data_IF_760779949275
#
_entry.id   IF_760779949275
#
_cell.length_a   1.000
_cell.length_b   1.000
_cell.length_c   1.000
_cell.angle_alpha   90.00
_cell.angle_beta   90.00
_cell.angle_gamma   90.00
#
_symmetry.space_group_name_H-M   'P 1'
#
loop_
_entity.id
_entity.type
_entity.pdbx_description
1 polymer ?
#
# COMPACT_ATOMS: atom_id res chain seq x y z
N UNK A 1 1.45 -19.47 15.60
CA UNK A 1 1.99 -18.52 15.09
C UNK A 1 1.45 -18.76 13.39
N UNK A 2 1.26 -19.53 12.90
CA UNK A 2 0.70 -18.75 11.67
C UNK A 2 -0.82 -18.32 11.98
N UNK A 3 -1.69 -18.75 12.60
CA UNK A 3 -2.85 -18.23 13.12
C UNK A 3 -2.54 -16.43 13.43
N UNK A 4 -1.98 -15.80 14.22
CA UNK A 4 -1.42 -14.68 14.56
C UNK A 4 -1.20 -14.02 13.79
N UNK A 5 -0.20 -14.40 12.53
CA UNK A 5 0.16 -14.39 11.09
C UNK A 5 -1.21 -13.37 10.09
N UNK A 6 -1.90 -14.98 10.08
CA UNK A 6 -3.27 -14.90 9.18
C UNK A 6 -4.31 -13.54 9.96
N UNK A 7 -4.32 -13.42 11.12
CA UNK A 7 -4.90 -12.57 11.67
C UNK A 7 -4.32 -10.84 11.53
N UNK A 8 -3.47 -10.60 11.86
CA UNK A 8 -2.17 -9.29 11.46
C UNK A 8 -2.63 -9.13 10.40
N UNK A 9 -2.58 -9.97 9.29
CA UNK A 9 -2.91 -9.70 7.37
C UNK A 9 -4.30 -9.40 7.48
N UNK A 10 -4.86 -9.77 8.10
CA UNK A 10 -6.71 -9.88 8.19
C UNK A 10 -6.86 -8.44 8.61
N UNK A 11 -6.53 -7.97 9.76
CA UNK A 11 -6.87 -6.38 10.05
C UNK A 11 -6.35 -5.42 9.10
N UNK A 12 -4.61 -5.38 8.83
CA UNK A 12 -4.86 -4.57 7.96
C UNK A 12 -5.25 -4.08 6.53
N UNK A 13 -5.83 -6.10 6.04
CA UNK A 13 -6.82 -5.78 4.88
C UNK A 13 -8.17 -5.17 5.18
N UNK A 14 -8.44 -5.18 6.24
CA UNK A 14 -9.90 -4.51 7.23
C UNK A 14 -9.97 -3.11 7.01
N UNK A 15 -8.76 -2.61 7.61
CA UNK A 15 -8.08 -0.89 7.53
C UNK A 15 -7.95 -0.83 6.35
N UNK A 16 -7.20 -1.71 5.41
CA UNK A 16 -7.36 -0.85 4.13
C UNK A 16 -8.63 -0.63 3.06
N UNK A 17 -9.11 -1.69 3.86
CA UNK A 17 -10.66 -1.56 2.65
C UNK A 17 -11.49 -0.46 3.22
N UNK A 18 -11.21 -0.06 4.62
CA UNK A 18 -12.00 1.23 5.47
C UNK A 18 -11.23 2.42 4.44
N UNK A 19 -10.01 2.47 4.66
CA UNK A 19 -8.97 3.78 3.61
C UNK A 19 -9.60 4.11 2.42
N UNK A 20 -10.10 3.04 1.85
CA UNK A 20 -10.22 3.07 0.04
C UNK A 20 -11.78 3.37 0.55
N UNK A 21 -12.40 3.11 0.90
CA UNK A 21 -14.44 3.42 0.99
C UNK A 21 -14.29 5.10 1.47
N UNK A 22 -13.77 5.14 3.08
CA UNK A 22 -13.38 6.93 3.15
C UNK A 22 -12.39 7.88 2.18
N UNK A 23 -11.69 7.19 1.34
CA UNK A 23 -11.54 7.93 0.05
C UNK A 23 -12.56 8.50 -1.10
N UNK A 24 -13.14 7.13 -1.07
CA UNK A 24 -14.27 7.18 -2.25
C UNK A 24 -15.12 8.40 -1.89
N UNK A 25 -15.42 8.58 -0.39
CA UNK A 25 -16.92 9.02 0.09
C UNK A 25 -15.98 10.52 0.24
N UNK A 26 -14.63 10.69 0.18
CA UNK A 26 -14.01 12.44 0.28
C UNK A 26 -14.15 12.51 -1.23
N UNK A 27 -13.77 11.99 -2.37
CA UNK A 27 -13.90 12.12 -3.76
C UNK A 27 -15.16 12.52 -3.85
N UNK A 28 -16.23 12.04 -3.49
CA UNK A 28 -17.70 12.09 -3.77
C UNK A 28 -18.05 13.53 -2.98
N UNK A 29 -17.85 13.95 -1.89
CA UNK A 29 -18.10 15.24 -1.39
C UNK A 29 -17.15 16.31 -2.28
N UNK A 30 -16.20 16.02 -2.64
CA UNK A 30 -15.46 17.27 -3.18
C UNK A 30 -15.94 17.30 -4.47
N UNK A 31 -16.41 16.37 -5.26
CA UNK A 31 -16.79 16.51 -6.80
C UNK A 31 -18.74 17.21 -6.64
N UNK A 32 -18.79 17.15 -5.35
CA UNK A 32 -20.18 17.64 -5.15
C UNK A 32 -20.00 19.23 -4.62
N UNK A 33 -18.76 19.70 -4.19
CA UNK A 33 -18.45 21.07 -3.49
C UNK A 33 -18.04 21.26 -4.77
N UNK A 34 -17.49 20.88 -5.30
CA UNK A 34 -16.89 21.35 -6.50
C UNK A 34 -17.78 21.97 -7.70
N UNK A 35 -18.89 21.39 -7.92
CA UNK A 35 -19.77 21.47 -8.68
C UNK A 35 -20.94 22.55 -8.35
N UNK A 36 -21.15 22.56 -6.78
CA UNK A 36 -21.66 23.62 -5.85
C UNK A 36 -20.80 24.98 -6.16
N UNK A 37 -19.76 24.99 -5.75
CA UNK A 37 -18.98 26.31 -5.74
C UNK A 37 -19.01 27.02 -7.64
N UNK A 38 -19.04 25.80 -8.77
CA UNK A 38 -19.11 26.20 -9.74
C UNK A 38 -20.55 27.08 -10.35
N UNK A 39 -21.68 26.59 -10.00
CA UNK A 39 -23.22 26.96 -9.94
C UNK A 39 -23.07 28.45 -8.77
N UNK A 40 -22.74 28.53 -7.45
CA UNK A 40 -22.36 29.84 -7.23
C UNK A 40 -21.68 31.34 -7.34
N UNK A 41 -20.59 31.15 -8.32
CA UNK A 41 -20.12 31.44 -9.12
C UNK A 41 -20.80 32.74 -9.71
N UNK A 42 -20.78 33.95 -8.95
CA UNK A 42 -21.47 35.02 -9.84
C UNK A 42 -20.58 35.66 -10.75
N UNK A 43 -19.11 35.51 -11.21
CA UNK A 43 -18.65 35.61 -12.43
C UNK A 43 -18.97 34.85 -13.57
N UNK A 44 -19.50 33.88 -13.53
CA UNK A 44 -19.82 32.97 -14.50
C UNK A 44 -21.57 33.55 -14.63
N UNK A 45 -21.76 34.32 -15.95
CA UNK A 45 -22.59 35.11 -16.57
C UNK A 45 -23.80 34.27 -17.23
N UNK A 46 -23.06 32.90 -18.17
CA UNK A 46 -24.09 32.33 -18.91
C UNK A 46 -23.84 30.77 -18.94
N UNK A 47 -24.63 30.58 -19.34
CA UNK A 47 -24.62 28.47 -19.19
C UNK A 47 -23.54 27.71 -20.02
N UNK A 48 -22.74 28.64 -20.94
CA UNK A 48 -21.71 27.73 -21.98
C UNK A 48 -20.73 27.57 -21.11
N UNK A 49 -20.33 28.87 -20.47
CA UNK A 49 -19.00 29.27 -19.87
C UNK A 49 -19.24 28.32 -18.12
N UNK A 50 -20.36 28.01 -17.83
CA UNK A 50 -20.56 27.52 -16.68
C UNK A 50 -20.32 26.06 -16.95
N UNK A 51 -20.89 25.19 -17.80
CA UNK A 51 -20.91 24.22 -18.77
C UNK A 51 -19.19 23.58 -19.19
N UNK A 52 -18.87 24.46 -19.56
CA UNK A 52 -17.32 25.04 -19.73
C UNK A 52 -16.78 24.27 -18.58
N UNK A 53 -16.67 25.36 -17.52
CA UNK A 53 -15.63 25.14 -16.43
C UNK A 53 -15.99 23.89 -15.81
N UNK A 54 -17.74 23.47 -15.45
CA UNK A 54 -17.76 21.83 -14.89
C UNK A 54 -17.27 20.92 -15.60
N UNK A 55 -16.84 20.90 -16.75
CA UNK A 55 -16.00 20.41 -17.56
C UNK A 55 -14.24 19.97 -17.45
N UNK A 56 -13.91 21.34 -17.37
CA UNK A 56 -12.30 21.65 -17.19
C UNK A 56 -12.41 20.80 -15.65
N UNK A 57 -13.03 21.35 -14.36
CA UNK A 57 -13.30 20.83 -12.92
C UNK A 57 -13.48 19.22 -13.02
N UNK A 58 -14.42 18.59 -13.91
CA UNK A 58 -14.26 17.53 -14.17
C UNK A 58 -12.91 16.70 -14.42
N UNK A 59 -12.27 16.79 -15.55
CA UNK A 59 -11.00 16.62 -16.08
C UNK A 59 -10.15 16.86 -15.23
N UNK A 60 -9.56 17.99 -14.00
CA UNK A 60 -9.37 17.86 -13.10
C UNK A 60 -9.38 16.98 -11.99
N UNK A 61 -10.38 17.09 -11.62
CA UNK A 61 -10.88 15.79 -10.34
C UNK A 61 -10.57 14.58 -10.70
N UNK A 62 -10.75 14.28 -12.41
CA UNK A 62 -11.10 12.81 -12.48
C UNK A 62 -9.33 12.57 -11.97
N UNK A 63 -8.26 13.34 -12.94
CA UNK A 63 -7.22 13.21 -12.90
C UNK A 63 -6.63 13.32 -11.76
N UNK A 64 -6.76 13.81 -10.71
CA UNK A 64 -6.68 14.27 -8.69
C UNK A 64 -6.69 12.99 -8.32
N UNK A 65 -8.08 12.17 -8.56
CA UNK A 65 -8.99 11.53 -7.75
C UNK A 65 -7.96 9.51 -8.64
N UNK A 66 -6.91 9.70 -9.54
CA UNK A 66 -6.43 8.71 -10.21
C UNK A 66 -5.03 8.82 -9.33
N UNK A 67 -4.94 9.70 -9.12
CA UNK A 67 -3.41 9.92 -9.00
C UNK A 67 -3.35 9.75 -7.46
N UNK A 68 -4.08 9.76 -6.69
CA UNK A 68 -4.90 9.45 -5.48
C UNK A 68 -4.89 8.23 -5.08
N UNK A 69 -5.55 7.31 -5.95
CA UNK A 69 -5.61 5.97 -5.85
C UNK A 69 -4.83 5.32 -5.65
N UNK A 70 -3.53 5.78 -6.86
CA UNK A 70 -2.71 5.28 -7.39
C UNK A 70 -1.83 5.53 -5.95
N UNK A 71 -1.26 6.35 -5.54
CA UNK A 71 -0.99 6.80 -4.43
C UNK A 71 -1.32 5.82 -2.89
N UNK A 72 -2.41 5.64 -3.03
CA UNK A 72 -2.35 4.38 -2.24
C UNK A 72 -2.71 3.21 -2.35
N UNK A 73 -3.09 2.85 -3.15
CA UNK A 73 -2.38 1.76 -3.93
C UNK A 73 -1.56 1.51 -3.39
N UNK A 74 -0.09 2.08 -3.95
CA UNK A 74 1.05 1.54 -3.56
C UNK A 74 1.35 1.85 -2.34
N UNK A 75 0.92 2.31 -1.07
CA UNK A 75 0.84 2.64 0.24
C UNK A 75 0.77 1.49 0.53
N UNK A 76 -0.61 0.92 0.13
CA UNK A 76 -0.94 -0.88 0.64
C UNK A 76 -0.12 -1.42 0.51
N UNK A 77 0.45 -1.38 -0.50
CA UNK A 77 1.44 -2.54 -0.94
C UNK A 77 2.41 -2.60 -0.19
N UNK A 78 2.94 -1.18 0.29
CA UNK A 78 4.54 -1.21 0.84
C UNK A 78 4.18 -1.86 2.21
N UNK A 79 2.93 -1.50 2.98
CA UNK A 79 2.24 -1.59 4.01
C UNK A 79 2.47 -3.16 4.36
N UNK A 80 1.84 -4.36 3.04
CA UNK A 80 1.36 -5.34 3.08
C UNK A 80 2.99 -6.32 3.20
N UNK A 81 4.01 -5.50 2.25
CA UNK A 81 5.62 -6.31 2.20
C UNK A 81 6.29 -6.11 3.20
N UNK A 82 6.26 -5.36 3.94
CA UNK A 82 6.44 -4.50 5.36
C UNK A 82 5.94 -5.73 6.64
N UNK A 83 4.90 -5.76 6.84
CA UNK A 83 4.30 -6.79 7.44
C UNK A 83 4.43 -8.63 6.84
N UNK A 84 5.07 -8.97 6.10
CA UNK A 84 5.36 -9.94 5.21
C UNK A 84 6.73 -9.98 5.51
N UNK A 85 7.99 -9.13 5.32
CA UNK A 85 9.11 -9.05 5.20
C UNK A 85 9.40 -9.31 7.18
N UNK A 86 8.56 -8.61 8.26
CA UNK A 86 8.57 -9.19 9.57
C UNK A 86 8.39 -10.31 9.89
N UNK A 87 6.98 -10.86 9.42
CA UNK A 87 6.51 -11.89 9.55
C UNK A 87 8.01 -13.24 8.89
N UNK A 88 8.47 -13.01 7.92
CA UNK A 88 9.74 -13.74 7.62
C UNK A 88 11.09 -13.78 8.19
N UNK A 89 11.24 -12.41 8.79
CA UNK A 89 12.24 -12.82 9.91
C UNK A 89 11.75 -13.07 10.99
N UNK A 90 11.09 -12.82 11.77
CA UNK A 90 10.18 -13.26 13.13
C UNK A 90 10.13 -15.19 12.55
N UNK A 91 9.82 -15.89 11.42
CA UNK A 91 9.67 -16.83 11.58
C UNK A 91 11.36 -17.92 11.62
N UNK A 92 11.82 -16.62 10.53
CA UNK A 92 13.54 -17.37 10.23
C UNK A 92 14.25 -16.88 11.98
N UNK A 93 14.01 -15.79 12.73
CA UNK A 93 14.68 -16.31 14.36
C UNK A 93 14.13 -17.11 15.03
N UNK A 94 12.53 -17.62 14.68
CA UNK A 94 12.40 -18.17 15.79
C UNK A 94 12.80 -19.88 15.29
N UNK A 95 13.05 -20.22 13.92
CA UNK A 95 13.33 -21.44 13.89
C UNK A 95 14.92 -21.38 14.25
N UNK A 96 15.72 -20.76 14.07
CA UNK A 96 17.10 -20.56 14.49
C UNK A 96 16.97 -20.28 15.69
N UNK A 97 16.46 -20.17 16.69
CA UNK A 97 16.26 -20.37 18.29
C UNK A 97 16.04 -21.39 18.60
N UNK A 98 14.66 -22.58 17.89
CA UNK A 98 14.26 -23.06 18.28
C UNK A 98 15.01 -24.90 17.46
N UNK A 99 15.64 -24.88 16.73
CA UNK A 99 16.29 -26.10 16.56
C UNK A 99 17.60 -25.74 16.51
N UNK A 100 18.02 -24.03 16.66
CA UNK A 100 19.83 -24.37 16.87
C UNK A 100 19.73 -23.81 18.22
N UNK A 101 19.37 -24.06 19.35
CA UNK A 101 20.03 -23.64 20.50
C UNK A 101 21.34 -24.19 21.28
N UNK A 102 22.28 -24.72 20.70
CA UNK A 102 23.35 -25.26 20.94
C UNK A 102 24.64 -24.87 20.11
N UNK A 103 24.32 -23.95 19.22
CA UNK A 103 25.40 -23.93 18.06
C UNK A 103 26.00 -22.77 18.52
N UNK A 104 27.55 -22.33 18.57
CA UNK A 104 28.38 -21.44 19.09
C UNK A 104 28.00 -20.13 18.01
N UNK A 105 27.85 -18.77 18.61
CA UNK A 105 27.57 -17.68 17.90
C UNK A 105 28.40 -17.79 16.68
N UNK A 106 29.67 -17.76 16.31
CA UNK A 106 30.26 -18.16 15.36
C UNK A 106 29.34 -19.05 14.14
N UNK A 107 29.74 -20.86 14.68
CA UNK A 107 28.64 -21.56 13.70
C UNK A 107 27.09 -20.85 13.14
N UNK A 108 26.41 -20.54 13.95
CA UNK A 108 25.48 -19.32 13.70
C UNK A 108 25.41 -18.55 12.52
N UNK A 109 26.50 -17.67 12.56
CA UNK A 109 26.35 -16.63 11.55
C UNK A 109 27.35 -16.83 10.33
N UNK A 110 28.21 -18.47 10.67
CA UNK A 110 28.07 -18.67 9.31
C UNK A 110 27.46 -19.44 8.47
N UNK A 111 26.34 -20.08 9.13
CA UNK A 111 25.16 -21.04 8.51
C UNK A 111 24.66 -19.67 8.09
N UNK A 112 23.91 -18.57 8.89
CA UNK A 112 23.26 -17.54 8.17
C UNK A 112 24.10 -16.99 6.80
N UNK A 113 25.23 -16.88 6.83
CA UNK A 113 26.06 -16.23 5.64
C UNK A 113 25.93 -17.28 4.75
N UNK A 114 26.05 -18.54 5.21
CA UNK A 114 25.46 -19.58 4.03
C UNK A 114 24.30 -19.66 3.01
N UNK A 115 23.61 -19.58 3.93
CA UNK A 115 21.84 -19.34 3.76
C UNK A 115 22.02 -18.16 2.77
N UNK A 116 22.22 -16.95 3.08
CA UNK A 116 22.05 -15.93 2.37
C UNK A 116 22.93 -15.92 0.45
N UNK A 117 24.15 -16.58 1.10
CA UNK A 117 25.07 -17.05 -0.69
C UNK A 117 24.07 -17.77 -1.49
N UNK A 118 23.52 -18.38 -0.81
CA UNK A 118 22.79 -19.92 -1.41
C UNK A 118 21.64 -19.35 -2.05
N UNK A 119 20.66 -18.49 -1.34
CA UNK A 119 19.90 -17.68 -1.85
C UNK A 119 19.64 -16.49 -2.74
N UNK A 120 20.95 -16.03 -2.34
CA UNK A 120 21.69 -15.22 -3.53
C UNK A 120 21.89 -15.49 -5.13
N UNK A 121 22.86 -17.02 -5.10
CA UNK A 121 22.94 -17.43 -6.33
C UNK A 121 21.93 -17.94 -6.67
N UNK A 122 20.36 -18.41 -5.84
CA UNK A 122 19.10 -18.87 -6.82
C UNK A 122 18.78 -17.85 -7.10
N UNK A 123 18.58 -16.39 -6.96
CA UNK A 123 18.30 -15.22 -7.00
C UNK A 123 18.55 -14.62 -8.76
N UNK A 124 20.17 -15.17 -8.80
CA UNK A 124 21.22 -14.96 -9.88
C UNK A 124 20.93 -15.46 -11.15
N UNK A 125 20.30 -16.55 -10.62
CA UNK A 125 20.02 -17.99 -11.60
C UNK A 125 18.71 -18.06 -12.13
N UNK A 126 17.75 -17.20 -11.41
CA UNK A 126 16.48 -16.73 -11.62
C UNK A 126 16.04 -15.87 -12.77
N UNK A 127 16.65 -14.73 -12.89
CA UNK A 127 17.01 -14.05 -13.99
C UNK A 127 17.24 -14.33 -15.27
N UNK A 128 16.38 -15.47 -16.00
CA UNK A 128 16.64 -15.39 -17.18
C UNK A 128 15.03 -14.49 -17.73
#
# INVERSE_FOLDING_TARGET
MKEVQEEQKRELRIIQDREVKEMKAQQTKASIESNRSVMNDRKLRNKAERDRRIRELNDYNTKRFIDQRKLQAQRHDKQTQELNKLTSSMQFIFILYTFFPLHSRQEREEFIRKYEEDLLALKRATVI
#
